data_IF_546353027923
#
_entry.id   IF_546353027923
#
_cell.length_a   1.000
_cell.length_b   1.000
_cell.length_c   1.000
_cell.angle_alpha   90.00
_cell.angle_beta   90.00
_cell.angle_gamma   90.00
#
_symmetry.space_group_name_H-M   'P 1'
#
loop_
_entity.id
_entity.type
_entity.pdbx_description
1 polymer ?
#
# COMPACT_ATOMS: atom_id res chain seq x y z
N UNK A 1 64.55 -40.91 46.11
CA UNK A 1 63.76 -41.20 44.77
C UNK A 1 62.66 -40.80 44.61
N UNK A 2 62.08 -39.98 43.89
CA UNK A 2 61.02 -39.72 43.71
C UNK A 2 60.35 -40.42 42.75
N UNK A 3 58.75 -40.21 42.88
CA UNK A 3 57.45 -40.74 42.02
C UNK A 3 56.83 -39.78 42.62
N UNK A 4 55.80 -38.66 42.02
CA UNK A 4 55.00 -38.90 40.73
C UNK A 4 53.62 -38.76 41.69
N UNK A 5 53.29 -37.91 41.37
CA UNK A 5 51.56 -37.26 41.67
C UNK A 5 51.73 -36.03 40.82
N UNK A 6 50.82 -36.64 39.10
CA UNK A 6 50.33 -35.96 37.79
C UNK A 6 48.79 -35.13 38.58
N UNK A 7 48.77 -33.69 39.13
CA UNK A 7 47.50 -33.42 39.17
C UNK A 7 47.36 -32.41 37.85
N UNK A 8 46.39 -33.12 37.17
CA UNK A 8 46.09 -32.55 35.25
C UNK A 8 44.70 -31.39 35.69
N UNK A 9 45.35 -30.02 35.91
CA UNK A 9 44.31 -28.79 36.32
C UNK A 9 44.05 -29.36 34.79
N UNK A 10 42.32 -29.59 34.27
CA UNK A 10 41.61 -29.22 33.01
C UNK A 10 40.84 -27.80 33.04
N UNK A 11 41.72 -26.63 32.64
CA UNK A 11 40.93 -25.48 32.63
C UNK A 11 39.87 -25.53 30.73
N UNK A 12 38.38 -26.15 31.15
CA UNK A 12 38.03 -26.00 30.13
C UNK A 12 37.41 -24.39 30.02
N UNK A 13 37.91 -23.51 28.99
CA UNK A 13 37.35 -22.39 29.03
C UNK A 13 35.94 -22.38 28.46
N UNK A 14 34.91 -22.48 28.99
CA UNK A 14 33.52 -22.27 27.96
C UNK A 14 33.55 -20.68 27.19
N UNK A 15 33.81 -21.00 25.95
CA UNK A 15 33.33 -19.63 24.83
C UNK A 15 32.20 -19.56 25.01
N UNK A 16 31.83 -18.45 26.00
CA UNK A 16 30.18 -18.03 25.21
C UNK A 16 30.24 -17.16 24.24
N UNK A 17 30.18 -18.05 23.45
CA UNK A 17 29.61 -17.46 22.14
C UNK A 17 28.47 -16.60 22.37
N UNK A 18 28.34 -15.59 22.29
CA UNK A 18 27.15 -14.65 22.54
C UNK A 18 26.72 -14.35 21.26
N UNK A 19 25.76 -15.25 20.10
CA UNK A 19 25.63 -15.24 19.13
C UNK A 19 24.15 -14.00 19.20
N UNK A 20 24.77 -12.64 18.94
CA UNK A 20 24.33 -11.58 19.34
C UNK A 20 23.34 -11.54 17.49
N UNK A 21 22.09 -12.05 17.42
CA UNK A 21 21.34 -12.03 16.51
C UNK A 21 21.55 -10.70 15.44
N UNK A 22 22.04 -11.10 14.22
CA UNK A 22 22.26 -9.54 13.54
C UNK A 22 20.99 -9.07 13.41
N UNK A 23 20.44 -7.92 14.18
CA UNK A 23 19.17 -7.81 13.42
C UNK A 23 19.00 -7.23 11.89
N UNK A 24 17.89 -7.47 11.94
CA UNK A 24 17.46 -7.15 10.67
C UNK A 24 17.00 -6.29 10.05
N UNK A 25 17.63 -5.36 9.80
CA UNK A 25 17.46 -3.48 9.70
C UNK A 25 17.83 -3.10 8.37
N UNK A 26 16.91 -2.14 7.57
CA UNK A 26 17.58 -1.43 6.90
C UNK A 26 17.70 -0.07 6.98
N UNK A 27 18.80 -0.03 6.47
CA UNK A 27 19.63 1.65 6.79
C UNK A 27 18.92 2.37 5.01
N UNK A 28 18.49 3.26 5.34
CA UNK A 28 17.57 4.34 4.38
C UNK A 28 18.58 4.82 4.16
N UNK A 29 19.27 5.38 3.64
CA UNK A 29 20.25 6.89 3.34
C UNK A 29 19.71 7.61 1.85
N UNK A 30 20.30 8.81 2.06
CA UNK A 30 20.30 9.52 0.65
C UNK A 30 19.76 11.15 0.70
N UNK A 31 19.63 11.50 -0.55
CA UNK A 31 19.91 13.20 -0.71
C UNK A 31 18.43 13.48 -1.31
N UNK A 32 17.93 14.40 -0.91
CA UNK A 32 17.03 15.40 -2.06
C UNK A 32 17.87 16.50 -2.35
N UNK A 33 17.50 16.65 -3.65
CA UNK A 33 17.80 17.47 -4.78
C UNK A 33 16.99 18.49 -5.16
N UNK A 34 17.32 19.54 -5.13
CA UNK A 34 16.36 21.17 -5.96
C UNK A 34 15.03 21.03 -4.95
N UNK A 35 15.10 21.09 -4.05
CA UNK A 35 13.98 21.05 -2.67
C UNK A 35 14.02 21.00 -1.60
N UNK A 36 14.40 22.25 -0.96
CA UNK A 36 14.05 23.19 0.27
C UNK A 36 13.48 21.69 1.47
N UNK A 37 12.97 20.45 1.33
CA UNK A 37 11.65 19.46 2.21
C UNK A 37 12.30 19.27 3.30
N UNK A 38 11.67 19.22 4.84
CA UNK A 38 12.39 18.77 5.53
C UNK A 38 11.86 17.31 6.06
N UNK A 39 11.09 17.22 5.46
CA UNK A 39 10.91 15.68 5.94
C UNK A 39 10.33 14.76 4.91
N UNK A 40 10.47 13.44 4.49
CA UNK A 40 9.94 12.32 3.72
C UNK A 40 9.04 11.60 4.33
N UNK A 41 8.04 11.23 3.67
CA UNK A 41 7.06 10.54 4.56
C UNK A 41 7.10 9.03 4.07
N UNK A 42 7.20 7.67 4.68
CA UNK A 42 7.15 6.45 4.22
C UNK A 42 5.84 5.77 4.53
N UNK A 43 4.97 4.92 3.47
CA UNK A 43 3.35 4.35 3.60
C UNK A 43 3.67 3.37 3.22
N UNK A 44 3.45 2.06 4.19
CA UNK A 44 2.65 0.83 3.83
C UNK A 44 1.79 0.85 2.48
N UNK A 45 1.49 -0.40 1.91
CA UNK A 45 0.93 -0.33 0.50
C UNK A 45 -0.95 -0.29 1.62
N UNK A 46 -1.14 -0.74 2.87
CA UNK A 46 -2.50 -0.73 3.61
C UNK A 46 -2.76 0.92 4.12
N UNK A 47 -1.59 1.87 4.00
CA UNK A 47 -1.81 2.76 4.51
C UNK A 47 -2.28 4.00 3.88
N UNK A 48 -2.87 5.03 4.06
CA UNK A 48 -3.36 6.40 3.56
C UNK A 48 -1.98 7.45 3.92
N UNK A 49 -1.21 7.22 2.73
CA UNK A 49 0.06 8.63 3.37
C UNK A 49 -0.64 9.65 3.87
N UNK A 50 -1.61 10.82 3.57
CA UNK A 50 -2.59 12.05 4.10
C UNK A 50 -2.98 11.74 5.45
N UNK A 51 -4.15 10.44 5.42
CA UNK A 51 -4.79 10.49 6.91
C UNK A 51 -4.01 9.30 8.19
N UNK A 52 -3.53 8.23 7.28
CA UNK A 52 -2.62 7.67 8.65
C UNK A 52 -1.45 7.80 9.48
N UNK A 53 -0.84 7.69 10.08
CA UNK A 53 0.49 7.79 11.14
C UNK A 53 1.00 7.20 10.16
N UNK A 54 2.16 7.71 9.12
CA UNK A 54 3.15 7.28 9.04
C UNK A 54 4.78 7.43 9.12
N UNK A 55 5.58 6.43 8.49
CA UNK A 55 7.05 6.57 9.19
C UNK A 55 7.26 8.49 8.47
N UNK A 56 8.18 9.03 9.72
CA UNK A 56 8.56 10.68 9.05
C UNK A 56 10.00 10.33 9.21
N UNK A 57 10.37 10.65 8.05
CA UNK A 57 11.98 11.06 8.12
C UNK A 57 12.78 12.26 8.23
N UNK A 58 13.38 12.67 8.56
CA UNK A 58 14.17 13.79 8.97
C UNK A 58 14.96 14.20 7.71
N UNK A 59 15.17 15.27 6.88
CA UNK A 59 15.80 16.01 6.09
C UNK A 59 16.95 16.97 6.93
N UNK A 60 18.17 17.00 6.78
CA UNK A 60 19.02 17.49 7.19
C UNK A 60 19.81 18.08 6.70
N UNK A 61 20.30 19.48 6.17
CA UNK A 61 21.21 19.78 4.77
C UNK A 61 21.01 18.63 3.58
N UNK A 62 19.97 18.79 3.33
CA UNK A 62 19.27 17.79 1.92
C UNK A 62 19.44 16.39 2.10
N UNK A 63 19.92 15.99 3.36
CA UNK A 63 20.67 14.33 3.40
C UNK A 63 19.39 13.59 4.33
N UNK A 64 19.37 12.74 4.44
CA UNK A 64 18.75 12.01 5.52
C UNK A 64 19.63 10.40 5.66
N UNK A 65 19.02 10.06 6.97
CA UNK A 65 19.66 8.59 7.27
C UNK A 65 18.53 8.23 8.20
N UNK A 66 18.30 7.14 8.32
CA UNK A 66 17.27 6.02 8.69
C UNK A 66 17.22 4.90 9.13
N UNK A 67 17.09 4.13 10.30
CA UNK A 67 17.46 3.07 10.60
C UNK A 67 16.01 2.41 10.60
N UNK A 68 15.90 1.25 9.99
CA UNK A 68 13.86 0.70 9.38
C UNK A 68 14.69 -1.24 10.09
N UNK A 69 13.63 -1.56 11.26
CA UNK A 69 13.35 -2.51 11.60
C UNK A 69 12.90 -3.68 10.09
N UNK A 70 13.39 -4.46 10.16
CA UNK A 70 12.64 -5.62 8.76
C UNK A 70 12.29 -6.60 9.50
N UNK A 71 11.06 -6.60 10.08
CA UNK A 71 10.66 -7.88 9.73
C UNK A 71 10.13 -9.19 8.85
N UNK A 72 9.47 -8.60 7.57
CA UNK A 72 9.61 -9.07 6.77
C UNK A 72 9.77 -8.10 5.43
N UNK A 73 10.55 -8.51 4.03
CA UNK A 73 10.84 -7.69 2.86
C UNK A 73 9.16 -6.96 2.54
N UNK A 74 9.20 -5.72 2.28
CA UNK A 74 8.01 -5.24 2.27
C UNK A 74 7.74 -3.70 1.32
N UNK A 75 6.92 -3.53 0.14
CA UNK A 75 7.17 -2.17 -0.60
C UNK A 75 6.91 -1.05 0.62
N UNK A 76 7.50 0.36 0.61
CA UNK A 76 6.61 1.82 0.78
C UNK A 76 6.48 2.17 -0.22
N UNK A 77 5.51 3.01 -0.48
CA UNK A 77 5.40 4.60 -0.85
C UNK A 77 5.88 5.73 -0.02
N UNK A 78 6.93 6.17 -0.87
CA UNK A 78 7.95 7.48 -0.14
C UNK A 78 7.37 8.84 -0.93
N UNK A 79 7.02 9.92 -0.09
CA UNK A 79 6.92 10.82 -0.71
C UNK A 79 7.12 12.07 -0.08
N UNK A 80 7.64 13.31 -0.49
CA UNK A 80 8.05 14.87 0.03
C UNK A 80 6.68 15.05 1.42
N UNK A 81 6.83 15.49 2.30
CA UNK A 81 5.97 15.93 3.47
C UNK A 81 5.13 17.05 2.59
N UNK A 82 5.75 18.24 2.27
CA UNK A 82 5.39 19.38 1.13
C UNK A 82 4.15 18.94 0.33
N UNK A 83 4.68 17.92 -0.60
CA UNK A 83 4.09 17.78 -1.53
C UNK A 83 2.88 16.50 -1.21
N UNK A 84 2.94 16.32 -0.35
CA UNK A 84 2.07 15.53 0.37
C UNK A 84 0.56 16.66 1.14
N UNK A 85 0.92 17.89 1.51
CA UNK A 85 0.44 18.50 2.15
C UNK A 85 -0.58 19.65 0.76
N UNK A 86 0.39 19.60 0.06
CA UNK A 86 -0.45 20.63 -1.38
C UNK A 86 -0.74 19.82 -2.02
N UNK A 87 -1.14 18.32 -1.63
CA UNK A 87 -2.40 17.55 -2.35
C UNK A 87 -1.68 16.70 -3.96
N UNK A 88 -0.59 17.21 -4.29
CA UNK A 88 0.04 17.28 -5.85
C UNK A 88 1.08 16.37 -5.11
N UNK A 89 1.33 15.38 -4.97
CA UNK A 89 2.17 14.30 -4.81
C UNK A 89 2.45 13.03 -5.29
N UNK A 90 3.60 12.95 -6.10
CA UNK A 90 4.09 11.21 -6.24
C UNK A 90 4.32 10.44 -5.73
N UNK A 91 4.59 9.11 -5.95
CA UNK A 91 5.21 8.03 -4.96
C UNK A 91 6.22 7.49 -5.67
N UNK A 92 7.22 7.32 -4.74
CA UNK A 92 8.47 6.39 -5.31
C UNK A 92 7.93 4.92 -4.46
N UNK A 93 8.13 3.85 -5.12
CA UNK A 93 7.99 2.83 -4.79
C UNK A 93 9.17 2.26 -3.99
N UNK A 94 9.99 1.95 -2.81
CA UNK A 94 10.97 1.84 -2.15
C UNK A 94 10.81 -0.10 -1.59
N UNK A 95 11.30 -1.02 -2.33
CA UNK A 95 11.29 -2.03 -1.38
C UNK A 95 12.55 -2.45 0.10
N UNK A 96 11.89 -2.29 1.29
CA UNK A 96 12.86 -2.61 2.60
C UNK A 96 13.09 -4.11 3.16
N UNK A 97 14.25 -4.40 2.66
CA UNK A 97 14.93 -5.15 3.26
C UNK A 97 16.14 -5.23 3.72
N UNK A 98 17.01 -6.66 4.22
CA UNK A 98 17.85 -6.49 5.08
C UNK A 98 18.83 -5.98 4.64
N UNK A 99 19.18 -4.75 3.89
CA UNK A 99 20.03 -4.26 2.95
C UNK A 99 20.66 -2.58 3.25
N UNK A 100 21.39 -1.95 2.72
CA UNK A 100 21.04 -0.78 2.92
C UNK A 100 20.61 -0.06 1.42
N UNK A 101 19.87 0.67 0.90
CA UNK A 101 19.50 1.60 0.50
C UNK A 101 19.75 2.89 0.13
N UNK A 102 20.12 3.04 -0.78
CA UNK A 102 20.47 4.48 -1.63
C UNK A 102 19.54 5.34 -2.26
N UNK A 103 18.63 6.42 -1.66
CA UNK A 103 17.92 6.90 -2.56
C UNK A 103 18.09 8.24 -3.05
N UNK A 104 18.35 8.70 -3.84
CA UNK A 104 17.98 10.38 -4.43
C UNK A 104 16.32 11.09 -4.74
N UNK A 105 15.93 11.97 -4.35
CA UNK A 105 14.84 12.59 -4.26
C UNK A 105 14.65 13.50 -4.87
N UNK A 106 13.66 13.96 -5.96
CA UNK A 106 13.89 14.85 -6.61
C UNK A 106 12.11 15.66 -6.99
N UNK A 107 12.47 16.74 -7.31
CA UNK A 107 10.59 17.34 -6.57
C UNK A 107 9.85 16.86 -7.65
N UNK A 108 8.47 16.80 -7.40
CA UNK A 108 7.29 16.41 -8.39
C UNK A 108 7.44 16.60 -10.04
N UNK A 109 7.62 17.58 -10.18
CA UNK A 109 8.15 18.29 -12.05
C UNK A 109 9.38 17.52 -12.38
N UNK A 110 10.62 17.21 -11.70
CA UNK A 110 11.65 16.09 -12.24
C UNK A 110 11.79 14.58 -11.36
N UNK A 111 10.32 14.45 -11.13
CA UNK A 111 10.12 13.08 -10.75
C UNK A 111 10.99 11.82 -11.35
N UNK A 112 10.77 11.80 -12.07
CA UNK A 112 11.40 10.45 -13.26
C UNK A 112 13.20 10.29 -13.07
N UNK A 113 13.60 11.26 -12.13
CA UNK A 113 15.03 11.63 -12.02
C UNK A 113 15.42 10.96 -10.70
N UNK A 114 14.35 10.39 -10.14
CA UNK A 114 14.33 9.46 -8.67
C UNK A 114 14.96 8.51 -8.54
N UNK A 115 16.01 8.32 -8.12
CA UNK A 115 16.70 6.99 -7.68
C UNK A 115 16.47 6.20 -6.78
N UNK A 116 16.71 4.86 -6.75
CA UNK A 116 16.62 3.63 -5.93
C UNK A 116 17.37 2.85 -5.92
N UNK A 117 18.43 3.03 -5.12
CA UNK A 117 19.56 1.77 -5.39
C UNK A 117 19.76 0.88 -4.21
N UNK A 118 20.26 -0.42 -4.27
CA UNK A 118 20.64 -1.35 -2.90
C UNK A 118 19.06 -2.31 -3.33
N UNK A 119 19.60 -3.72 -2.62
CA UNK A 119 18.80 -4.65 -2.59
C UNK A 119 18.20 -5.87 -4.06
N UNK A 120 17.97 -6.45 -3.82
CA UNK A 120 17.53 -7.61 -5.13
C UNK A 120 15.96 -6.99 -5.15
N UNK A 121 15.24 -6.77 -4.58
CA UNK A 121 13.91 -6.54 -4.52
C UNK A 121 13.34 -5.04 -5.83
N UNK A 122 14.31 -4.06 -5.03
CA UNK A 122 14.38 -2.43 -5.56
C UNK A 122 14.87 -2.90 -7.49
N UNK A 123 15.78 -3.84 -7.46
CA UNK A 123 16.60 -4.05 -8.57
C UNK A 123 15.74 -4.53 -9.44
N UNK A 124 15.01 -5.83 -8.65
CA UNK A 124 13.77 -6.27 -9.52
C UNK A 124 12.69 -5.56 -10.28
N UNK A 125 12.48 -4.68 -9.31
CA UNK A 125 11.29 -3.78 -9.55
C UNK A 125 11.41 -2.54 -10.57
N UNK A 126 12.62 -2.12 -10.71
CA UNK A 126 13.60 -1.18 -11.37
C UNK A 126 13.34 -1.76 -12.87
N UNK A 127 13.93 -3.10 -13.09
CA UNK A 127 14.11 -3.70 -14.28
C UNK A 127 12.21 -4.01 -14.73
N UNK A 128 11.35 -4.67 -14.04
CA UNK A 128 9.76 -4.35 -14.40
C UNK A 128 9.30 -3.33 -14.81
N UNK A 129 9.64 -1.29 -13.93
CA UNK A 129 9.51 -0.24 -14.56
C UNK A 129 9.72 -0.33 -15.67
N UNK A 130 11.53 -0.33 -15.80
CA UNK A 130 12.00 -0.34 -17.31
C UNK A 130 11.53 -1.07 -18.66
N UNK A 131 11.63 -2.46 -18.55
CA UNK A 131 10.52 -3.26 -19.29
C UNK A 131 9.03 -2.62 -19.97
N UNK A 132 8.49 -2.11 -18.48
CA UNK A 132 7.05 -1.96 -18.64
C UNK A 132 7.44 -0.37 -19.78
N UNK A 133 8.33 0.55 -19.61
CA UNK A 133 8.26 1.89 -20.30
C UNK A 133 8.62 1.52 -21.44
N UNK A 134 9.91 0.81 -21.89
CA UNK A 134 10.47 0.39 -23.27
C UNK A 134 9.40 0.31 -23.94
N UNK A 135 8.37 -0.99 -23.75
CA UNK A 135 6.88 -1.36 -24.18
C UNK A 135 5.49 -0.62 -24.64
N UNK A 136 5.55 0.36 -23.37
CA UNK A 136 4.08 1.25 -23.49
C UNK A 136 4.72 2.68 -23.48
N UNK A 137 5.79 3.13 -23.12
CA UNK A 137 5.71 4.72 -22.78
C UNK A 137 5.39 5.21 -24.34
N UNK A 138 6.45 4.61 -25.40
CA UNK A 138 5.86 5.16 -26.68
C UNK A 138 4.80 5.51 -27.07
N UNK A 139 3.75 4.16 -27.07
CA UNK A 139 1.93 4.06 -27.54
C UNK A 139 1.69 5.31 -26.37
N UNK A 140 1.62 5.13 -24.98
CA UNK A 140 1.23 6.58 -24.23
C UNK A 140 1.40 7.73 -25.03
N UNK A 141 2.77 8.04 -25.05
CA UNK A 141 3.49 9.34 -25.69
C UNK A 141 2.42 9.61 -27.02
N UNK A 142 2.39 8.82 -28.25
CA UNK A 142 1.67 8.84 -28.89
C UNK A 142 -0.27 9.16 -28.83
N UNK A 143 -0.69 8.43 -27.68
CA UNK A 143 -1.93 8.45 -27.32
C UNK A 143 -2.67 9.73 -26.45
N UNK A 144 -1.31 10.17 -25.62
CA UNK A 144 -1.62 12.02 -25.17
C UNK A 144 -1.53 12.84 -25.83
N UNK A 145 -0.77 12.73 -27.79
CA UNK A 145 -0.73 14.04 -28.57
C UNK A 145 -1.78 13.72 -28.89
N UNK A 146 -2.89 12.70 -28.98
CA UNK A 146 -4.50 12.30 -30.02
C UNK A 146 -5.12 13.35 -28.75
N UNK A 147 -4.94 12.98 -27.44
CA UNK A 147 -5.95 13.95 -26.50
C UNK A 147 -5.91 15.37 -27.03
N UNK A 148 -4.67 16.05 -27.13
CA UNK A 148 -4.27 17.52 -27.42
C UNK A 148 -5.38 17.62 -28.47
N UNK A 149 -5.67 16.65 -29.53
CA UNK A 149 -6.20 17.37 -30.44
C UNK A 149 -7.76 16.65 -30.86
N UNK A 150 -8.31 16.02 -29.39
CA UNK A 150 -9.52 15.55 -29.27
C UNK A 150 -10.70 16.73 -29.22
N UNK A 151 -10.76 17.42 -30.24
CA UNK A 151 -11.52 18.43 -30.33
C UNK A 151 -13.23 18.19 -31.31
N UNK A 152 -13.28 17.13 -31.48
CA UNK A 152 -14.52 16.58 -32.14
C UNK A 152 -14.89 15.25 -31.61
N UNK A 153 -16.32 15.11 -31.97
CA UNK A 153 -16.91 13.91 -31.20
C UNK A 153 -16.06 12.44 -31.77
N UNK A 154 -15.58 12.99 -32.95
CA UNK A 154 -15.07 11.55 -33.58
C UNK A 154 -13.96 11.15 -33.31
N UNK A 155 -13.19 12.65 -32.89
CA UNK A 155 -11.33 12.41 -32.37
C UNK A 155 -11.16 11.75 -31.03
N UNK A 156 -12.84 12.43 -29.82
CA UNK A 156 -12.36 11.98 -28.81
C UNK A 156 -12.93 10.90 -28.46
N UNK A 157 -13.49 9.58 -29.50
CA UNK A 157 -13.75 8.55 -29.44
C UNK A 157 -12.55 7.68 -29.60
N UNK A 158 -12.08 8.06 -30.43
CA UNK A 158 -10.69 7.44 -31.09
C UNK A 158 -9.66 7.67 -30.04
N UNK A 159 -9.18 8.73 -29.09
CA UNK A 159 -8.68 8.85 -28.02
C UNK A 159 -9.58 7.84 -26.56
N UNK A 160 -10.54 7.82 -26.32
CA UNK A 160 -11.04 6.91 -25.74
C UNK A 160 -10.92 5.75 -25.67
N UNK A 161 -11.02 4.81 -26.80
CA UNK A 161 -10.72 3.50 -27.27
C UNK A 161 -9.30 3.49 -27.69
N UNK A 162 -8.48 4.09 -27.88
CA UNK A 162 -7.08 3.95 -27.75
C UNK A 162 -6.40 3.70 -26.15
N UNK A 163 -6.64 4.73 -25.65
CA UNK A 163 -6.32 4.78 -24.22
C UNK A 163 -6.99 3.61 -23.45
N UNK A 164 -8.11 3.48 -23.70
CA UNK A 164 -9.00 1.90 -22.70
C UNK A 164 -8.03 0.52 -23.46
N UNK A 165 -7.70 0.44 -25.32
CA UNK A 165 -6.84 -0.81 -25.34
C UNK A 165 -5.56 -0.77 -24.62
N UNK A 166 -5.30 0.77 -24.19
CA UNK A 166 -3.53 1.10 -23.60
C UNK A 166 -3.45 0.48 -22.58
N UNK A 167 -4.48 0.77 -21.90
CA UNK A 167 -4.54 0.03 -20.24
C UNK A 167 -5.23 -1.39 -20.16
N UNK A 168 -5.80 -1.87 -21.17
CA UNK A 168 -6.06 -3.17 -20.90
C UNK A 168 -4.97 -4.19 -21.50
N UNK A 169 -4.17 -3.60 -22.44
CA UNK A 169 -3.53 -4.72 -22.98
C UNK A 169 -1.88 -3.88 -21.87
N UNK A 170 -1.60 -3.48 -21.43
CA UNK A 170 -0.83 -2.98 -20.12
C UNK A 170 -1.27 -4.18 -19.23
N UNK A 171 -2.38 -3.90 -18.66
CA UNK A 171 -2.95 -4.96 -17.46
C UNK A 171 -2.52 -6.23 -18.07
N UNK A 172 -3.03 -6.91 -19.50
CA UNK A 172 -2.42 -8.12 -19.75
C UNK A 172 -0.92 -8.57 -19.51
N UNK A 173 -0.69 -7.62 -20.02
CA UNK A 173 1.60 -7.79 -19.88
C UNK A 173 1.80 -7.68 -18.47
N UNK A 174 1.32 -7.29 -17.51
CA UNK A 174 1.90 -6.60 -16.35
C UNK A 174 0.99 -8.24 -15.62
N UNK A 175 -0.02 -8.86 -15.87
CA UNK A 175 -0.87 -10.15 -15.07
C UNK A 175 0.14 -11.55 -16.22
N UNK A 176 0.46 -11.68 -17.20
CA UNK A 176 1.69 -11.96 -17.58
C UNK A 176 2.91 -11.86 -16.73
N UNK A 177 3.63 -11.32 -16.56
CA UNK A 177 4.29 -10.90 -15.73
C UNK A 177 4.65 -11.18 -14.50
N UNK A 178 3.58 -11.09 -13.69
CA UNK A 178 2.89 -11.85 -12.06
C UNK A 178 2.90 -13.19 -12.22
N UNK A 179 2.31 -13.58 -13.42
CA UNK A 179 2.39 -15.16 -13.18
C UNK A 179 3.56 -16.13 -13.22
N UNK A 180 4.56 -15.50 -14.34
CA UNK A 180 6.05 -16.18 -14.47
C UNK A 180 6.42 -15.53 -13.83
N UNK A 181 6.66 -14.40 -12.59
CA UNK A 181 7.55 -13.88 -11.48
C UNK A 181 6.86 -14.10 -10.22
N UNK A 182 7.36 -15.50 -9.45
CA UNK A 182 6.58 -15.55 -8.36
C UNK A 182 7.22 -14.78 -7.40
N UNK A 183 7.52 -13.21 -7.23
CA UNK A 183 8.13 -12.68 -6.43
C UNK A 183 7.44 -11.61 -5.29
N UNK A 184 8.13 -11.27 -4.71
CA UNK A 184 7.31 -10.17 -3.72
C UNK A 184 7.17 -8.63 -4.44
N UNK A 185 7.90 -8.69 -5.30
CA UNK A 185 7.45 -7.77 -6.71
C UNK A 185 6.20 -8.14 -7.44
N UNK A 186 6.19 -8.95 -7.52
CA UNK A 186 4.55 -9.44 -8.02
C UNK A 186 3.41 -9.57 -7.50
N UNK A 187 3.72 -9.69 -6.01
CA UNK A 187 2.71 -9.87 -5.13
C UNK A 187 2.49 -8.03 -4.82
N UNK A 188 3.40 -7.31 -4.62
CA UNK A 188 2.94 -5.85 -4.54
C UNK A 188 2.30 -5.40 -5.92
N UNK A 189 2.78 -5.82 -7.35
CA UNK A 189 2.08 -5.33 -8.62
C UNK A 189 0.50 -6.01 -8.55
N UNK A 190 0.08 -7.19 -8.03
CA UNK A 190 -0.83 -7.33 -8.27
C UNK A 190 -2.12 -7.05 -7.02
N UNK A 191 -1.22 -6.57 -5.77
CA UNK A 191 -2.25 -5.69 -4.94
C UNK A 191 -2.47 -4.43 -5.84
N UNK A 192 -1.30 -3.72 -6.03
CA UNK A 192 -1.80 -2.23 -7.10
C UNK A 192 -2.48 -2.49 -8.25
N UNK A 193 -2.22 -3.83 -8.77
CA UNK A 193 -3.73 -4.31 -9.92
C UNK A 193 -5.02 -4.04 -9.30
N UNK A 194 -5.04 -4.65 -8.34
CA UNK A 194 -6.68 -4.94 -7.66
C UNK A 194 -7.09 -3.37 -7.27
N UNK A 195 -6.34 -2.34 -6.46
CA UNK A 195 -6.52 -1.13 -5.91
C UNK A 195 -6.59 -0.35 -7.09
N UNK A 196 -5.78 -0.02 -8.27
CA UNK A 196 -5.81 0.81 -8.81
C UNK A 196 -6.41 0.96 -10.51
N UNK A 197 -6.74 -0.66 -10.91
CA UNK A 197 -6.89 -1.04 -11.88
C UNK A 197 -8.37 -1.95 -12.28
N UNK A 198 -9.17 -1.92 -11.16
CA UNK A 198 -10.54 -2.76 -11.11
C UNK A 198 -10.95 -2.87 -12.35
N UNK A 199 -10.73 -2.04 -13.54
CA UNK A 199 -11.80 -1.86 -14.23
C UNK A 199 -11.38 -2.90 -15.52
N UNK A 200 -9.85 -3.39 -15.92
CA UNK A 200 -9.40 -3.80 -16.49
C UNK A 200 -8.62 -5.55 -15.92
N UNK A 201 -8.46 -5.50 -14.89
CA UNK A 201 -8.09 -6.75 -14.27
C UNK A 201 -9.28 -7.89 -14.61
N UNK A 202 -9.02 -9.50 -15.10
CA UNK A 202 -9.39 -10.30 -14.53
C UNK A 202 -9.44 -11.31 -13.53
N UNK A 203 -10.78 -11.10 -12.84
CA UNK A 203 -10.44 -11.52 -11.79
C UNK A 203 -10.42 -13.01 -10.84
N UNK A 204 -10.68 -13.85 -12.34
CA UNK A 204 -10.00 -15.13 -12.21
C UNK A 204 -8.82 -15.50 -12.04
N UNK A 205 -7.94 -15.12 -13.29
CA UNK A 205 -6.30 -14.73 -12.71
C UNK A 205 -5.65 -14.23 -11.31
N UNK A 206 -6.67 -12.70 -11.03
CA UNK A 206 -6.22 -12.34 -9.74
C UNK A 206 -6.15 -13.36 -8.53
N UNK A 207 -7.29 -13.94 -8.71
CA UNK A 207 -7.77 -15.30 -7.69
C UNK A 207 -6.23 -16.02 -7.75
N UNK A 208 -6.06 -17.01 -9.19
CA UNK A 208 -4.66 -17.98 -9.06
C UNK A 208 -3.87 -17.19 -8.82
N UNK A 209 -3.01 -15.83 -9.32
CA UNK A 209 -2.04 -15.42 -8.70
C UNK A 209 -1.77 -15.00 -7.56
N UNK A 210 -3.41 -15.15 -6.73
CA UNK A 210 -2.83 -14.91 -4.47
C UNK A 210 -3.07 -16.09 -4.37
N UNK A 211 -3.14 -17.26 -4.68
CA UNK A 211 -3.19 -18.50 -4.15
C UNK A 211 -2.27 -18.99 -4.37
N UNK A 212 -1.23 -18.95 -5.50
CA UNK A 212 0.06 -19.41 -5.37
C UNK A 212 1.30 -18.46 -4.78
N UNK A 213 0.58 -17.06 -4.89
CA UNK A 213 1.56 -16.50 -3.88
C UNK A 213 1.49 -16.56 -2.61
N UNK A 214 0.52 -16.63 -1.69
CA UNK A 214 -0.22 -16.77 -0.63
C UNK A 214 0.58 -17.78 -0.13
N UNK A 215 0.67 -18.97 -1.14
CA UNK A 215 1.63 -20.01 -0.34
C UNK A 215 3.01 -19.85 -0.45
N UNK A 216 3.69 -18.74 -1.09
CA UNK A 216 4.64 -18.84 -1.63
C UNK A 216 5.21 -17.66 -0.10
N UNK A 217 4.29 -17.07 0.07
CA UNK A 217 4.84 -15.98 1.26
C UNK A 217 3.81 -16.30 2.07
N UNK A 218 4.29 -17.18 2.95
CA UNK A 218 3.36 -17.58 4.13
C UNK A 218 3.45 -16.55 5.55
N UNK A 219 2.16 -15.97 6.32
CA UNK A 219 2.10 -15.11 7.27
C UNK A 219 2.70 -14.11 6.50
N UNK A 220 3.19 -13.30 5.09
CA UNK A 220 3.36 -11.86 4.74
C UNK A 220 1.82 -11.40 4.96
N UNK A 221 2.49 -9.79 5.20
CA UNK A 221 1.40 -9.14 5.46
C UNK A 221 0.53 -8.41 4.15
N UNK A 222 0.68 -8.92 3.04
CA UNK A 222 0.39 -8.67 1.99
C UNK A 222 -0.61 -9.70 1.49
N UNK A 223 -1.36 -11.07 2.65
CA UNK A 223 -1.58 -12.01 2.52
C UNK A 223 -2.89 -11.45 2.85
N UNK A 224 -3.70 -11.17 3.78
CA UNK A 224 -4.19 -10.51 4.51
C UNK A 224 -5.04 -8.98 3.53
N UNK A 225 -3.87 -8.15 3.00
CA UNK A 225 -4.44 -7.05 2.39
C UNK A 225 -5.17 -7.80 1.14
N UNK A 226 -4.29 -8.75 0.16
CA UNK A 226 -4.83 -8.96 -0.95
C UNK A 226 -6.19 -10.15 -0.96
N UNK A 227 -6.19 -10.32 0.49
CA UNK A 227 -7.45 -11.22 0.55
C UNK A 227 -8.57 -10.27 0.83
N UNK A 228 -8.80 -9.09 1.46
CA UNK A 228 -9.42 -8.24 1.74
C UNK A 228 -9.96 -7.72 0.54
N UNK A 229 -9.44 -7.42 0.07
CA UNK A 229 -9.20 -6.38 -1.85
C UNK A 229 -10.00 -7.51 -2.64
N UNK A 230 -9.70 -9.17 -2.70
CA UNK A 230 -9.97 -9.80 -3.61
C UNK A 230 -11.78 -10.08 -3.02
N UNK A 231 -11.97 -10.43 -1.64
CA UNK A 231 -13.44 -10.40 -1.16
C UNK A 231 -14.15 -9.45 -1.90
N UNK A 232 -13.82 -8.14 -1.21
CA UNK A 232 -14.36 -6.82 -2.06
C UNK A 232 -14.86 -6.76 -3.47
N UNK A 233 -14.20 -7.25 -4.37
CA UNK A 233 -14.54 -7.37 -5.75
C UNK A 233 -15.56 -8.15 -5.62
N UNK A 234 -15.73 -9.51 -4.83
CA UNK A 234 -17.10 -10.40 -5.22
C UNK A 234 -17.76 -9.86 -3.92
N UNK A 235 -18.23 -8.19 -4.16
CA UNK A 235 -19.38 -7.86 -3.30
C UNK A 235 -20.52 -7.53 -4.59
N UNK A 236 -21.50 -8.49 -4.35
CA UNK A 236 -22.94 -8.54 -5.36
C UNK A 236 -24.25 -7.87 -4.89
N UNK A 237 -24.68 -7.40 -5.19
CA UNK A 237 -26.22 -7.19 -5.28
C UNK A 237 -27.03 -8.51 -5.17
N UNK A 238 -27.41 -8.92 -3.67
CA UNK A 238 -28.09 -10.59 -3.79
C UNK A 238 -27.76 -11.39 -2.79
N UNK A 239 -26.43 -11.22 -2.55
CA UNK A 239 -25.24 -11.66 -2.07
C UNK A 239 -25.31 -11.54 -0.72
N UNK A 240 -24.93 -12.22 0.51
CA UNK A 240 -24.70 -12.04 1.75
C UNK A 240 -23.43 -10.97 2.19
N UNK A 241 -23.59 -9.75 2.69
CA UNK A 241 -22.82 -8.84 3.46
C UNK A 241 -21.62 -9.75 4.07
N UNK A 242 -20.30 -8.65 4.07
CA UNK A 242 -19.13 -9.30 4.78
C UNK A 242 -19.63 -8.64 6.03
N UNK A 243 -19.47 -9.82 6.83
CA UNK A 243 -19.49 -9.09 8.38
C UNK A 243 -18.28 -9.15 9.02
N UNK A 244 -18.30 -7.96 10.12
CA UNK A 244 -17.55 -7.53 10.72
C UNK A 244 -17.56 -7.58 12.02
N UNK A 245 -16.65 -7.15 12.67
CA UNK A 245 -16.82 -6.52 14.15
C UNK A 245 -16.03 -5.30 14.59
N UNK A 246 -16.28 -4.31 15.05
CA UNK A 246 -15.54 -3.40 15.37
C UNK A 246 -15.58 -2.58 16.49
N UNK A 247 -14.93 -1.87 17.19
CA UNK A 247 -15.20 -1.39 18.66
C UNK A 247 -15.91 0.05 18.49
N UNK A 248 -16.71 0.24 19.41
CA UNK A 248 -17.93 1.69 20.24
C UNK A 248 -16.92 2.59 20.25
N UNK A 249 -17.47 3.64 20.59
CA UNK A 249 -16.45 4.61 21.15
C UNK A 249 -16.02 4.33 22.67
N UNK A 250 -16.14 3.23 23.21
CA UNK A 250 -16.01 2.66 24.54
C UNK A 250 -14.78 1.33 24.40
N UNK A 251 -14.72 1.02 23.45
CA UNK A 251 -14.08 0.07 23.09
C UNK A 251 -14.64 -1.52 23.03
N UNK A 252 -16.16 -1.43 23.53
CA UNK A 252 -16.52 -2.82 23.10
C UNK A 252 -16.82 -3.13 21.71
N UNK A 253 -16.28 -4.63 21.71
CA UNK A 253 -16.46 -5.34 20.38
C UNK A 253 -17.91 -5.18 19.49
N UNK A 254 -18.24 -4.72 18.73
CA UNK A 254 -19.98 -4.85 17.69
C UNK A 254 -19.66 -5.31 16.97
N UNK A 255 -20.24 -6.46 16.71
CA UNK A 255 -20.54 -7.13 14.89
C UNK A 255 -21.84 -6.64 14.47
N UNK A 256 -21.44 -6.07 12.94
CA UNK A 256 -22.26 -5.48 12.11
C UNK A 256 -23.68 -6.40 12.05
N UNK A 257 -23.53 -7.68 11.66
CA UNK A 257 -24.51 -8.71 11.98
C UNK A 257 -25.83 -8.12 13.28
N UNK A 258 -25.24 -8.00 14.32
CA UNK A 258 -26.34 -8.20 14.97
C UNK A 258 -26.96 -6.52 15.37
N UNK A 259 -25.95 -6.19 14.61
CA UNK A 259 -26.55 -4.20 14.73
C UNK A 259 -28.30 -4.17 13.95
N UNK A 260 -27.89 -5.22 12.19
CA UNK A 260 -28.59 -5.07 11.70
C UNK A 260 -29.63 -6.21 11.10
N UNK A 261 -29.94 -7.25 12.38
CA UNK A 261 -30.75 -8.36 12.42
C UNK A 261 -32.15 -7.32 12.07
N UNK A 262 -32.84 -8.19 10.74
CA UNK A 262 -34.27 -8.17 10.94
C UNK A 262 -34.30 -6.36 9.86
N UNK A 263 -33.84 -6.17 9.96
CA UNK A 263 -33.77 -4.49 9.52
C UNK A 263 -32.80 -3.98 7.69
N UNK A 264 -33.25 -2.90 7.40
CA UNK A 264 -32.91 -2.10 6.23
C UNK A 264 -31.69 -1.75 6.71
N UNK A 265 -30.34 -1.84 6.39
CA UNK A 265 -29.30 -0.89 6.77
C UNK A 265 -29.01 -0.76 6.16
N UNK A 266 -28.50 0.91 5.97
CA UNK A 266 -27.36 1.42 5.06
C UNK A 266 -26.05 1.64 5.87
N UNK A 267 -24.79 1.22 5.08
CA UNK A 267 -23.79 1.39 6.09
C UNK A 267 -22.83 2.28 5.11
N UNK A 268 -22.99 3.76 6.21
CA UNK A 268 -21.87 4.77 6.24
C UNK A 268 -20.35 4.57 6.61
N UNK A 269 -19.94 4.86 5.85
CA UNK A 269 -18.23 4.67 6.20
C UNK A 269 -17.71 6.07 5.47
N UNK A 270 -17.12 6.46 7.54
CA UNK A 270 -16.78 8.26 7.27
C UNK A 270 -15.57 8.09 7.85
N UNK A 271 -15.15 9.46 8.39
CA UNK A 271 -14.41 9.92 9.70
C UNK A 271 -14.39 11.61 9.71
N UNK A 272 -14.32 12.04 10.95
CA UNK A 272 -14.09 13.35 11.07
C UNK A 272 -13.52 14.31 10.40
N UNK A 273 -12.36 13.73 9.38
CA UNK A 273 -11.15 14.14 8.71
C UNK A 273 -12.23 14.70 7.52
N UNK A 274 -12.98 13.53 6.66
CA UNK A 274 -13.26 13.41 5.73
C UNK A 274 -14.63 14.75 5.45
N UNK A 275 -14.44 15.97 4.89
CA UNK A 275 -15.53 17.06 4.88
C UNK A 275 -16.81 16.36 3.70
N UNK A 276 -16.25 15.37 2.27
CA UNK A 276 -17.26 15.14 1.60
C UNK A 276 -18.30 13.97 2.03
N UNK A 277 -17.50 13.40 3.22
CA UNK A 277 -18.22 12.45 3.82
C UNK A 277 -19.30 12.68 4.55
N UNK A 278 -18.85 13.57 5.62
CA UNK A 278 -20.06 14.40 6.72
C UNK A 278 -20.91 14.99 5.78
N UNK A 279 -20.62 15.62 4.50
CA UNK A 279 -21.43 16.31 4.05
C UNK A 279 -22.52 15.64 3.24
N UNK A 280 -22.45 14.35 3.01
CA UNK A 280 -22.75 12.94 2.56
C UNK A 280 -23.80 12.60 3.60
N UNK A 281 -23.21 12.22 4.76
CA UNK A 281 -23.95 11.64 5.83
C UNK A 281 -25.24 12.53 6.26
N UNK A 282 -25.02 14.09 6.52
CA UNK A 282 -25.98 14.85 6.87
C UNK A 282 -26.97 14.21 6.02
N UNK A 283 -27.02 14.75 4.65
CA UNK A 283 -28.15 14.23 3.73
C UNK A 283 -29.28 12.71 4.27
N UNK A 284 -28.42 12.00 5.07
CA UNK A 284 -28.97 11.11 5.45
C UNK A 284 -30.19 11.04 6.61
N UNK A 285 -29.87 12.17 7.66
CA UNK A 285 -30.99 12.51 8.10
C UNK A 285 -32.58 12.02 8.31
N UNK A 286 -32.89 13.00 7.38
CA UNK A 286 -34.22 12.97 7.02
C UNK A 286 -34.91 11.10 6.31
N UNK A 287 -34.25 11.16 5.75
CA UNK A 287 -34.30 9.47 5.65
C UNK A 287 -34.86 8.33 6.38
N UNK A 288 -33.30 9.01 7.43
CA UNK A 288 -33.49 8.16 8.91
C UNK A 288 -34.61 8.22 9.21
N UNK A 289 -34.89 9.65 9.74
CA UNK A 289 -36.34 10.09 10.33
C UNK A 289 -37.81 9.42 9.64
N UNK A 290 -37.58 9.65 8.58
CA UNK A 290 -39.17 9.08 7.99
C UNK A 290 -39.55 7.61 7.51
N UNK A 291 -38.47 6.90 8.23
CA UNK A 291 -38.11 5.61 7.96
C UNK A 291 -37.29 4.59 8.94
N UNK A 292 -37.13 4.85 9.93
CA UNK A 292 -36.43 3.92 11.20
C UNK A 292 -37.55 3.95 12.47
N UNK A 293 -38.86 3.96 11.83
CA UNK A 293 -40.07 2.85 12.74
C UNK A 293 -40.71 1.94 12.11
N UNK A 294 -39.98 1.69 10.42
CA UNK A 294 -40.31 0.99 9.63
C UNK A 294 -39.20 0.19 9.20
N UNK A 295 -38.23 -0.15 10.06
CA UNK A 295 -37.22 -1.21 10.04
C UNK A 295 -36.22 -0.96 9.30
N UNK A 296 -36.10 0.49 9.20
CA UNK A 296 -34.99 0.93 8.60
C UNK A 296 -33.40 1.57 9.86
N UNK A 297 -32.65 1.41 9.24
CA UNK A 297 -31.44 1.84 10.31
C UNK A 297 -29.76 2.61 9.49
N UNK A 298 -29.17 2.68 10.18
CA UNK A 298 -28.26 3.53 9.47
C UNK A 298 -26.84 3.02 10.58
N UNK A 299 -25.74 2.12 9.80
CA UNK A 299 -24.83 2.10 10.72
C UNK A 299 -23.48 2.91 10.20
N UNK A 300 -23.18 3.78 10.96
CA UNK A 300 -21.79 4.66 10.96
C UNK A 300 -20.25 3.89 11.13
N UNK A 301 -19.58 3.73 10.45
CA UNK A 301 -17.97 3.27 10.96
C UNK A 301 -17.16 4.19 10.47
N UNK A 302 -16.66 4.54 11.42
CA UNK A 302 -15.96 5.92 11.64
C UNK A 302 -14.27 4.96 11.55
N UNK A 303 -13.66 5.69 10.27
CA UNK A 303 -12.35 5.49 9.97
C UNK A 303 -11.13 7.11 10.36
N UNK A 304 -10.96 6.96 12.15
CA UNK A 304 -10.26 8.14 12.54
C UNK A 304 -8.55 8.18 12.17
N UNK A 305 -7.99 9.51 12.27
CA UNK A 305 -7.04 9.27 12.78
C UNK A 305 -6.49 9.43 13.82
N UNK A 306 -5.45 8.59 14.68
CA UNK A 306 -4.58 8.46 15.90
C UNK A 306 -5.01 8.30 17.20
N UNK A 307 -6.40 9.12 17.19
CA UNK A 307 -7.61 8.66 18.25
C UNK A 307 -9.08 9.16 17.93
N UNK A 308 -10.26 8.90 18.50
CA UNK A 308 -11.50 9.31 18.47
C UNK A 308 -11.79 10.26 19.23
N UNK A 309 -10.98 10.88 19.42
CA UNK A 309 -11.87 12.43 20.82
C UNK A 309 -12.65 13.38 19.64
N UNK A 310 -12.55 13.33 18.22
CA UNK A 310 -12.92 14.28 17.44
C UNK A 310 -14.79 13.64 17.45
N UNK A 311 -14.96 12.04 17.41
CA UNK A 311 -16.35 11.46 17.82
C UNK A 311 -17.21 12.16 18.56
N UNK A 312 -16.47 12.94 19.86
CA UNK A 312 -16.92 12.85 21.35
C UNK A 312 -17.06 14.14 21.64
N UNK A 313 -16.63 15.01 20.58
CA UNK A 313 -16.85 16.52 20.92
C UNK A 313 -17.73 17.24 20.07
#
# INVERSE_FOLDING_TARGET
>A
MKFSNQLVLLFTALLLINCSKKEDVCHIHGTVVDTDTKTILLARLNQDIVHDSVIEIPVINGKFDYKLHVEKPEAYELALKESVKSGMYRFSTVFIENTDINITIHPDDKFDKNTIEGGKLNSDFFNYKKNKDQKFKPRLEAINSLSEKANTPELERDFLDSISKYYNDEQKWKQQYINKNNTLVSYYLLIKSIIFDKENINVSEVKKSFEKLSKQFPNHPYNELALNLINAMSIEAGKKFIDFTAPDLNGNPVTLSTQIDGKVALLDLWATWCGPCIAKSRTMVPVYNDYKDKGFTVIGVAREKDNTKRLTE
#
